data_IF_377130097824
#
_entry.id   IF_377130097824
#
_cell.length_a   1.000
_cell.length_b   1.000
_cell.length_c   1.000
_cell.angle_alpha   90.00
_cell.angle_beta   90.00
_cell.angle_gamma   90.00
#
_symmetry.space_group_name_H-M   'P 1'
#
loop_
_entity.id
_entity.type
_entity.pdbx_description
1 polymer ?
#
# COMPACT_ATOMS: atom_id res chain seq x y z
N UNK A 1 -14.91 -8.95 -1.51
CA UNK A 1 -14.62 -8.62 -2.26
C UNK A 1 -13.02 -8.91 -2.99
N UNK A 2 -12.40 -9.24 -3.83
CA UNK A 2 -10.94 -8.99 -4.25
C UNK A 2 -10.68 -8.31 -5.56
N UNK A 3 -10.48 -7.11 -5.32
CA UNK A 3 -10.21 -6.32 -6.70
C UNK A 3 -8.76 -6.86 -7.33
N UNK A 4 -8.92 -7.51 -8.05
CA UNK A 4 -7.53 -7.40 -9.01
C UNK A 4 -7.56 -6.76 -9.55
N UNK A 5 -6.54 -5.48 -9.95
CA UNK A 5 -5.86 -4.25 -10.50
C UNK A 5 -4.64 -5.13 -11.34
N UNK A 6 -4.42 -4.81 -12.57
CA UNK A 6 -3.66 -5.28 -13.74
C UNK A 6 -1.86 -5.38 -12.72
N UNK A 7 -1.73 -5.28 -11.49
CA UNK A 7 -0.96 -4.87 -10.89
C UNK A 7 0.06 -6.15 -10.26
N UNK A 8 1.02 -6.14 -10.37
CA UNK A 8 1.77 -7.49 -9.41
C UNK A 8 1.04 -7.68 -8.38
N UNK A 9 1.05 -6.60 -7.45
CA UNK A 9 0.22 -6.89 -6.44
C UNK A 9 -1.11 -7.00 -6.26
N UNK A 10 -2.07 -7.92 -5.36
CA UNK A 10 -3.32 -7.84 -5.03
C UNK A 10 -3.78 -7.48 -3.44
N UNK A 11 -4.60 -6.87 -3.51
CA UNK A 11 -5.06 -6.67 -2.27
C UNK A 11 -6.36 -6.97 -1.62
N UNK A 12 -6.88 -7.81 -0.59
CA UNK A 12 -8.19 -7.62 0.13
C UNK A 12 -8.29 -6.49 1.03
N UNK A 13 -8.98 -5.65 1.34
CA UNK A 13 -9.31 -4.80 1.96
C UNK A 13 -11.17 -4.95 2.88
N UNK A 14 -11.31 -5.44 3.82
CA UNK A 14 -12.62 -4.83 4.71
C UNK A 14 -12.98 -3.45 4.66
N UNK A 15 -12.28 -2.86 4.38
CA UNK A 15 -13.07 -1.30 4.49
C UNK A 15 -12.58 -0.43 3.28
N UNK A 16 -13.35 -1.09 2.31
CA UNK A 16 -13.28 -0.37 0.51
C UNK A 16 -14.33 0.84 1.09
N UNK A 17 -15.15 1.50 2.08
CA UNK A 17 -15.73 2.40 2.31
C UNK A 17 -14.38 3.92 2.40
N UNK A 18 -13.99 3.50 3.42
CA UNK A 18 -13.23 4.09 3.86
C UNK A 18 -11.81 4.51 3.27
N UNK A 19 -11.17 3.56 2.82
CA UNK A 19 -10.01 3.49 1.87
C UNK A 19 -10.17 3.27 0.60
N UNK A 20 -9.67 4.23 -0.46
CA UNK A 20 -9.23 4.57 -1.72
C UNK A 20 -7.82 3.81 -2.05
N UNK A 21 -7.63 2.95 -2.98
CA UNK A 21 -6.70 2.39 -3.12
C UNK A 21 -6.27 2.79 -4.87
N UNK A 22 -5.34 3.24 -5.33
CA UNK A 22 -4.47 3.46 -6.85
C UNK A 22 -3.40 2.76 -7.00
N UNK A 23 -3.58 1.54 -8.54
CA UNK A 23 -2.13 1.09 -7.89
C UNK A 23 -1.39 1.01 -9.53
N UNK A 24 -0.24 1.38 -9.58
CA UNK A 24 0.83 0.85 -11.23
C UNK A 24 1.38 0.62 -10.93
N UNK A 25 2.28 -0.18 -11.92
CA UNK A 25 2.99 -0.76 -11.94
C UNK A 25 4.08 -0.23 -12.97
N UNK A 26 5.31 0.25 -12.30
CA UNK A 26 6.42 1.04 -13.81
C UNK A 26 7.57 -0.25 -14.27
N UNK A 27 8.23 0.79 -15.13
CA UNK A 27 8.97 0.35 -16.36
C UNK A 27 10.21 -0.77 -15.72
N UNK A 28 10.22 -0.98 -14.30
CA UNK A 28 11.27 -1.96 -13.85
C UNK A 28 10.18 -3.04 -13.52
N UNK A 29 9.22 -3.14 -13.46
CA UNK A 29 8.38 -4.09 -12.59
C UNK A 29 8.11 -4.16 -11.59
N UNK A 30 8.11 -2.59 -10.55
CA UNK A 30 7.90 -2.75 -9.61
C UNK A 30 6.43 -2.20 -9.27
N UNK A 31 5.43 -2.52 -8.22
CA UNK A 31 4.50 -2.16 -8.37
C UNK A 31 4.31 -0.51 -7.22
N UNK A 32 3.72 0.11 -7.78
CA UNK A 32 3.42 1.29 -6.95
C UNK A 32 1.99 1.68 -6.54
N UNK A 33 1.60 1.94 -5.13
CA UNK A 33 -0.30 1.77 -4.75
C UNK A 33 0.20 3.78 -4.22
N UNK A 34 -1.02 4.06 -4.00
CA UNK A 34 -1.54 5.30 -3.38
C UNK A 34 -2.60 4.65 -2.73
N UNK A 35 -2.30 4.98 -1.52
CA UNK A 35 -4.00 4.34 -0.35
C UNK A 35 -4.05 5.90 0.30
N UNK A 36 -5.32 6.01 0.15
CA UNK A 36 -6.22 7.52 0.68
C UNK A 36 -7.43 7.00 1.68
N UNK A 37 -6.90 6.97 2.99
CA UNK A 37 -7.39 6.69 4.00
C UNK A 37 -8.31 8.04 4.56
N UNK A 38 -9.74 8.17 4.25
CA UNK A 38 -10.45 8.66 4.92
C UNK A 38 -11.36 8.73 6.17
N UNK A 39 -10.62 7.82 6.76
CA UNK A 39 -10.93 7.16 8.45
C UNK A 39 -10.71 7.85 9.59
N UNK A 40 -11.30 8.52 10.47
CA UNK A 40 -10.86 9.16 11.75
C UNK A 40 -9.63 7.60 12.27
N UNK A 41 -9.27 6.77 11.81
CA UNK A 41 -8.81 5.44 12.12
C UNK A 41 -7.83 4.99 11.36
N UNK A 42 -6.75 4.01 12.00
CA UNK A 42 -5.99 3.47 11.28
C UNK A 42 -6.45 2.38 10.56
N UNK A 43 -5.81 1.97 9.31
CA UNK A 43 -6.79 0.43 8.37
C UNK A 43 -5.84 -0.11 8.08
N UNK A 44 -5.87 -1.63 8.71
CA UNK A 44 -4.96 -2.81 8.14
C UNK A 44 -5.31 -3.05 6.80
N UNK A 45 -4.49 -3.22 5.45
CA UNK A 45 -4.91 -3.95 4.11
C UNK A 45 -3.79 -4.67 4.17
N UNK A 46 -4.69 -5.87 4.20
CA UNK A 46 -3.91 -7.50 3.80
C UNK A 46 -4.01 -6.95 2.33
N UNK A 47 -2.22 -7.24 2.00
CA UNK A 47 -1.47 -7.56 0.39
C UNK A 47 -1.21 -8.25 0.31
N UNK A 48 -0.92 -8.88 -0.97
CA UNK A 48 0.01 -10.16 -1.78
C UNK A 48 0.53 -10.10 -2.89
N UNK A 49 1.68 -9.73 -3.06
CA UNK A 49 2.88 -9.86 -4.06
C UNK A 49 2.99 -10.80 -4.70
N UNK A 50 2.34 -11.02 -5.66
CA UNK A 50 2.18 -12.49 -6.82
C UNK A 50 3.33 -12.61 -7.26
N UNK A 51 4.69 -11.85 -7.52
CA UNK A 51 5.73 -11.61 -8.32
C UNK A 51 7.00 -11.85 -7.66
N UNK A 52 6.49 -11.58 -6.11
CA UNK A 52 7.96 -10.93 -5.52
C UNK A 52 8.61 -12.88 -5.23
N UNK A 53 9.98 -12.74 -5.41
CA UNK A 53 10.89 -13.81 -5.40
C UNK A 53 11.52 -13.94 -4.79
N UNK A 54 12.04 -13.34 -3.62
CA UNK A 54 12.96 -12.69 -2.11
C UNK A 54 11.70 -11.76 -0.91
N UNK A 55 12.61 -11.82 -0.18
CA UNK A 55 11.49 -10.76 0.86
C UNK A 55 12.41 -9.37 0.02
N UNK A 56 11.20 -8.39 -0.04
CA UNK A 56 11.31 -7.11 -0.11
C UNK A 56 11.09 -5.76 0.80
N UNK A 57 12.06 -4.78 0.66
CA UNK A 57 11.81 -3.42 1.10
C UNK A 57 10.30 -2.77 0.69
N UNK A 58 9.69 -2.69 1.24
CA UNK A 58 8.25 -1.39 0.73
C UNK A 58 8.92 0.15 1.62
N UNK A 59 8.09 1.07 0.69
CA UNK A 59 8.90 2.35 1.32
C UNK A 59 7.18 2.93 1.16
N UNK A 60 6.94 3.54 2.67
CA UNK A 60 5.81 3.81 2.85
C UNK A 60 5.82 5.20 2.94
N UNK A 61 5.31 6.80 2.53
CA UNK A 61 5.44 7.84 2.76
C UNK A 61 4.13 8.02 3.25
N UNK A 62 3.19 8.37 4.42
CA UNK A 62 2.54 8.99 4.55
C UNK A 62 2.46 10.23 5.06
N UNK A 63 1.23 11.20 4.82
CA UNK A 63 1.35 12.58 4.63
C UNK A 63 -0.64 12.06 5.64
N UNK A 64 -0.21 13.16 6.67
CA UNK A 64 -1.28 13.16 7.47
C UNK A 64 -2.05 14.72 6.67
N UNK A 65 -2.79 14.84 6.22
CA UNK A 65 -3.81 15.75 5.40
C UNK A 65 -4.54 17.26 6.12
N UNK A 66 -3.62 17.16 7.45
CA UNK A 66 -4.29 18.56 8.32
C UNK A 66 -3.07 18.96 8.96
N UNK A 67 -1.98 18.11 8.61
CA UNK A 67 -0.60 18.84 9.95
C UNK A 67 0.76 18.48 8.48
N UNK A 68 0.66 17.76 7.37
CA UNK A 68 1.06 18.49 6.20
C UNK A 68 2.59 17.53 7.43
N UNK A 69 2.72 16.53 8.19
CA UNK A 69 3.58 15.58 8.67
C UNK A 69 3.99 14.28 7.98
N UNK A 70 4.96 14.42 7.58
CA UNK A 70 5.68 13.26 6.47
C UNK A 70 6.53 12.22 7.36
N UNK A 71 6.16 11.03 7.26
CA UNK A 71 6.47 9.74 7.68
C UNK A 71 6.99 9.03 6.45
N UNK A 72 8.20 8.74 6.62
CA UNK A 72 8.99 7.80 5.48
C UNK A 72 9.20 6.48 6.13
N UNK A 73 8.53 5.14 6.28
CA UNK A 73 8.95 3.91 7.08
C UNK A 73 9.27 2.90 5.97
N UNK A 74 10.46 1.80 5.82
CA UNK A 74 11.04 1.00 5.29
C UNK A 74 10.21 -0.45 5.89
N UNK A 75 9.50 -0.86 5.23
CA UNK A 75 8.74 -2.19 6.05
C UNK A 75 9.16 -3.35 5.01
N UNK A 76 9.73 -4.01 5.43
CA UNK A 76 10.29 -5.34 5.11
C UNK A 76 8.65 -6.27 5.00
N UNK A 77 8.73 -7.02 3.64
CA UNK A 77 7.77 -7.50 3.43
C UNK A 77 7.87 -9.43 2.14
N UNK A 78 7.30 -9.86 2.40
CA UNK A 78 7.43 -11.14 2.05
C UNK A 78 5.73 -11.16 1.01
N UNK A 79 5.59 -12.19 0.28
CA UNK A 79 4.95 -12.84 -0.59
C UNK A 79 2.95 -12.21 -0.26
N UNK A 80 3.00 -12.54 1.27
CA UNK A 80 1.54 -12.00 2.57
C UNK A 80 1.90 -11.19 3.07
N UNK A 81 1.75 -9.62 2.74
CA UNK A 81 1.89 -8.36 4.27
C UNK A 81 1.30 -7.75 4.29
N UNK A 82 1.04 -7.17 5.47
CA UNK A 82 0.19 -6.22 6.00
C UNK A 82 0.64 -4.79 5.95
N UNK A 83 -0.58 -3.98 5.38
CA UNK A 83 0.07 -2.54 5.67
C UNK A 83 -1.06 -1.64 6.64
N UNK A 84 0.10 -1.13 7.30
CA UNK A 84 -1.02 -0.27 8.14
C UNK A 84 -1.28 1.69 7.98
N UNK A 85 -2.10 1.87 7.23
CA UNK A 85 -2.82 3.42 6.68
C UNK A 85 -3.12 4.01 7.45
N UNK A 86 -2.23 4.69 8.13
CA UNK A 86 -2.79 6.39 9.22
C UNK A 86 -4.20 6.69 8.68
N UNK A 87 -5.06 7.63 9.77
CA UNK A 87 -6.08 7.71 9.94
C UNK A 87 -5.89 8.97 8.76
N UNK A 88 -6.71 9.56 8.43
CA UNK A 88 -7.09 11.03 7.38
C UNK A 88 -6.00 11.21 6.71
N UNK A 89 -5.08 10.22 6.09
CA UNK A 89 -3.43 10.13 5.19
C UNK A 89 -3.85 9.79 3.69
N UNK A 90 -2.65 10.03 3.22
CA UNK A 90 -2.27 9.34 2.10
C UNK A 90 -1.13 9.16 1.78
N UNK A 91 -0.89 7.17 1.89
CA UNK A 91 -0.05 6.77 1.95
C UNK A 91 0.54 6.42 0.36
N UNK A 92 1.89 7.07 -0.07
CA UNK A 92 2.61 6.15 -0.97
C UNK A 92 3.22 5.21 -0.29
N UNK A 93 3.17 3.80 -1.26
CA UNK A 93 3.47 2.47 -0.89
C UNK A 93 4.08 1.76 -2.41
N UNK A 94 5.94 1.71 -2.35
CA UNK A 94 6.50 1.40 -3.68
C UNK A 94 6.81 -0.11 -3.25
N UNK A 95 6.61 -1.23 -4.01
CA UNK A 95 6.95 -2.62 -3.79
C UNK A 95 7.80 -3.21 -5.10
N UNK A 96 8.64 -3.24 -4.67
CA UNK A 96 9.63 -4.26 -5.62
C UNK A 96 9.30 -5.71 -5.79
N UNK A 97 9.20 -5.85 -7.25
CA UNK A 97 8.82 -7.07 -7.73
C UNK A 97 9.76 -8.20 -8.37
N UNK A 98 11.03 -7.74 -8.11
CA UNK A 98 12.11 -7.99 -9.07
C UNK A 98 13.07 -9.51 -7.92
#
# INVERSE_FOLDING_TARGET
>A
MVQRFSSGVTFSSRVYEDCSIYSADDREGNTRMILHNRSPRDISISMKALNLKHMGKAVLFASDSCRFHEHISEVEIDKDFTVIVPAESVTLLLVPLQ
#
